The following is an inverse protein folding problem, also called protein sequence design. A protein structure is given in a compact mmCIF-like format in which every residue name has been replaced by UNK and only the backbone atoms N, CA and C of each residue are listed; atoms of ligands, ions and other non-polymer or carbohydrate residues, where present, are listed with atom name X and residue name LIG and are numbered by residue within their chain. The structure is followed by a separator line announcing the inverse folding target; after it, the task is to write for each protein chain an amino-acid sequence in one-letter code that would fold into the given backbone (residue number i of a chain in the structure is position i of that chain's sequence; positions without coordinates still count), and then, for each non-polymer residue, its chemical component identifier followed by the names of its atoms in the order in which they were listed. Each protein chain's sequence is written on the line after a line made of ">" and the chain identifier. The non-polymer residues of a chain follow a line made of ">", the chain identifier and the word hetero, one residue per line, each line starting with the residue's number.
data_IF_866957902152
#
_entry.id   IF_866957902152
#
_cell.length_a   1.000
_cell.length_b   1.000
_cell.length_c   1.000
_cell.angle_alpha   90.00
_cell.angle_beta   90.00
_cell.angle_gamma   90.00
#
_symmetry.space_group_name_H-M   'P 1'
#
loop_
_entity.id
_entity.type
_entity.pdbx_description
1 polymer ?
#
# COMPACT_ATOMS: atom_id res chain seq x y z
N UNK A 1 -5.79 14.64 -32.01
CA UNK A 1 -5.78 15.12 -30.55
C UNK A 1 -4.11 15.29 -30.44
N UNK A 2 -4.21 16.63 -30.83
CA UNK A 2 -2.00 17.13 -30.33
C UNK A 2 -2.23 16.98 -29.58
N UNK A 3 -0.48 17.25 -29.19
CA UNK A 3 0.17 17.11 -27.81
C UNK A 3 -0.82 18.36 -27.19
N UNK A 4 -0.25 19.23 -27.79
CA UNK A 4 -0.95 20.47 -26.76
C UNK A 4 -2.22 20.30 -26.10
N UNK A 5 -3.26 19.88 -26.79
CA UNK A 5 -4.79 19.04 -26.45
C UNK A 5 -4.81 18.24 -25.14
N UNK A 6 -3.91 17.29 -25.28
CA UNK A 6 -3.89 16.44 -24.21
C UNK A 6 -3.37 16.98 -23.06
N UNK A 7 -2.14 17.77 -22.88
CA UNK A 7 -1.84 18.76 -22.30
C UNK A 7 -2.79 19.40 -21.25
N UNK A 8 -3.50 20.03 -21.80
CA UNK A 8 -4.43 20.88 -21.56
C UNK A 8 -5.71 20.14 -20.77
N UNK A 9 -5.97 19.02 -21.72
CA UNK A 9 -7.09 17.78 -21.01
C UNK A 9 -5.99 17.24 -19.52
N UNK A 10 -4.94 16.90 -19.75
CA UNK A 10 -4.34 16.44 -18.01
C UNK A 10 -4.70 17.65 -17.26
N UNK A 11 -4.28 18.83 -18.02
CA UNK A 11 -4.17 19.80 -16.55
C UNK A 11 -6.05 20.46 -16.22
N UNK A 12 -6.98 20.25 -16.81
CA UNK A 12 -8.14 19.82 -17.06
C UNK A 12 -8.47 19.39 -15.53
N UNK A 13 -8.35 18.02 -16.02
CA UNK A 13 -8.26 17.22 -14.41
C UNK A 13 -7.40 17.43 -13.48
N UNK A 14 -6.17 17.69 -13.49
CA UNK A 14 -5.55 18.16 -12.28
C UNK A 14 -6.76 19.27 -11.26
N UNK A 15 -6.69 20.38 -12.08
CA UNK A 15 -7.48 21.32 -11.56
C UNK A 15 -8.82 21.16 -10.99
N UNK A 16 -9.52 20.15 -11.79
CA UNK A 16 -10.80 19.98 -11.19
C UNK A 16 -10.50 18.72 -9.82
N UNK A 17 -9.43 18.36 -9.78
CA UNK A 17 -9.08 17.10 -8.43
C UNK A 17 -8.64 18.16 -7.24
N UNK A 18 -7.93 19.22 -7.46
CA UNK A 18 -7.39 20.41 -6.57
C UNK A 18 -8.41 21.31 -5.87
N UNK A 19 -9.41 21.22 -6.90
CA UNK A 19 -10.48 21.90 -6.49
C UNK A 19 -11.80 21.00 -5.60
N UNK A 20 -11.42 19.64 -5.98
CA UNK A 20 -12.66 19.22 -5.91
C UNK A 20 -14.04 18.71 -5.79
N UNK A 21 -14.19 19.62 -6.71
CA UNK A 21 -15.61 19.45 -8.24
C UNK A 21 -15.41 18.05 -8.36
N UNK A 22 -16.95 17.80 -7.97
CA UNK A 22 -17.59 16.26 -8.14
C UNK A 22 -17.74 15.90 -9.51
N UNK A 23 -19.64 16.97 -9.85
CA UNK A 23 -19.72 17.20 -11.21
C UNK A 23 -18.92 18.30 -12.15
N UNK A 24 -17.68 17.34 -13.15
CA UNK A 24 -17.40 18.58 -13.71
C UNK A 24 -17.75 19.79 -14.73
N UNK A 25 -19.14 19.40 -15.00
CA UNK A 25 -19.70 20.20 -15.74
C UNK A 25 -19.92 21.66 -15.13
N UNK A 26 -20.10 21.26 -13.34
CA UNK A 26 -20.55 23.06 -12.63
C UNK A 26 -18.79 23.96 -12.81
N UNK A 27 -17.88 22.76 -13.05
CA UNK A 27 -16.79 24.00 -13.44
C UNK A 27 -16.61 24.80 -14.62
N UNK A 28 -17.10 24.47 -15.54
CA UNK A 28 -17.05 25.09 -17.06
C UNK A 28 -18.70 25.97 -16.76
N UNK A 29 -19.54 26.57 -15.75
CA UNK A 29 -20.60 26.87 -16.07
C UNK A 29 -20.00 28.65 -15.21
N UNK A 30 -20.41 29.44 -16.16
CA UNK A 30 -19.88 30.65 -15.90
C UNK A 30 -20.81 31.60 -14.64
N UNK A 31 -21.11 31.31 -13.94
CA UNK A 31 -22.20 31.59 -13.15
C UNK A 31 -21.64 31.47 -12.26
N UNK A 32 -21.11 30.81 -11.17
CA UNK A 32 -20.26 30.85 -10.31
C UNK A 32 -18.82 31.21 -10.20
N UNK A 33 -18.92 32.60 -9.39
CA UNK A 33 -17.48 33.41 -9.08
C UNK A 33 -16.74 32.68 -7.78
N UNK A 34 -17.26 31.18 -7.53
CA UNK A 34 -16.65 29.73 -6.76
C UNK A 34 -15.55 28.94 -7.34
N UNK A 35 -15.37 29.49 -8.74
CA UNK A 35 -14.08 28.77 -9.16
C UNK A 35 -13.35 29.44 -9.87
N UNK A 36 -12.06 30.09 -9.04
CA UNK A 36 -11.30 30.49 -9.88
C UNK A 36 -10.72 30.15 -10.94
N UNK A 37 -10.59 29.15 -11.00
CA UNK A 37 -10.55 28.36 -12.90
C UNK A 37 -11.32 28.09 -13.61
N UNK A 38 -10.71 29.15 -14.73
CA UNK A 38 -11.58 29.35 -16.00
C UNK A 38 -11.57 27.94 -17.01
N UNK A 39 -11.86 27.08 -16.20
CA UNK A 39 -11.77 25.52 -17.09
C UNK A 39 -11.75 25.91 -18.34
N UNK A 40 -13.16 26.62 -19.05
CA UNK A 40 -13.22 26.88 -19.92
C UNK A 40 -12.48 27.62 -21.13
N UNK A 41 -11.02 28.16 -20.99
CA UNK A 41 -10.02 28.52 -21.40
C UNK A 41 -9.44 27.78 -21.85
N UNK A 42 -9.20 26.48 -21.08
CA UNK A 42 -8.01 25.50 -21.41
C UNK A 42 -9.23 24.81 -22.67
N UNK A 43 -10.21 24.37 -22.27
CA UNK A 43 -10.84 23.22 -23.14
C UNK A 43 -12.24 23.90 -23.09
N UNK A 44 -13.24 23.32 -24.06
CA UNK A 44 -14.85 23.55 -24.16
C UNK A 44 -15.30 22.31 -23.35
N UNK A 45 -16.26 22.38 -22.78
CA UNK A 45 -16.72 21.11 -21.68
C UNK A 45 -17.26 19.59 -22.89
N UNK A 46 -17.79 19.87 -23.59
CA UNK A 46 -17.88 19.27 -24.77
C UNK A 46 -16.24 18.47 -25.13
N UNK A 47 -15.47 19.44 -25.28
CA UNK A 47 -14.24 18.73 -26.17
C UNK A 47 -13.77 18.09 -24.79
N UNK A 48 -13.86 18.44 -23.69
CA UNK A 48 -13.12 17.52 -22.38
C UNK A 48 -14.00 15.77 -22.24
N UNK A 49 -15.13 15.83 -22.42
CA UNK A 49 -16.21 14.56 -22.68
C UNK A 49 -15.76 13.91 -23.85
N UNK A 50 -15.20 14.77 -24.80
CA UNK A 50 -15.46 13.79 -25.98
C UNK A 50 -13.92 12.95 -26.26
N UNK A 51 -12.45 13.92 -25.62
CA UNK A 51 -11.73 13.42 -25.26
C UNK A 51 -11.34 12.15 -24.14
N UNK A 52 -12.27 12.54 -23.17
CA UNK A 52 -12.21 11.28 -22.04
C UNK A 52 -12.76 10.41 -22.36
N UNK A 53 -14.22 10.45 -23.72
CA UNK A 53 -14.29 9.31 -24.00
C UNK A 53 -13.93 8.13 -25.06
N UNK A 54 -13.15 8.81 -25.82
CA UNK A 54 -12.02 8.32 -27.06
C UNK A 54 -10.79 8.15 -26.70
N UNK A 55 -10.32 8.19 -25.63
CA UNK A 55 -8.63 8.45 -25.24
C UNK A 55 -8.75 7.14 -25.65
N UNK A 56 -7.71 6.43 -26.20
CA UNK A 56 -7.15 5.52 -26.19
C UNK A 56 -5.34 5.48 -25.56
N UNK A 57 -4.62 4.33 -24.89
CA UNK A 57 -3.50 4.39 -24.46
C UNK A 57 -2.32 3.96 -25.53
N UNK A 58 -3.18 3.30 -26.52
CA UNK A 58 -1.96 2.02 -26.92
C UNK A 58 -3.03 1.70 -28.61
N UNK A 59 -2.37 1.34 -29.57
CA UNK A 59 -2.13 1.91 -30.65
C UNK A 59 -3.08 0.30 -30.87
N UNK A 60 -3.50 0.21 -32.41
CA UNK A 60 -4.43 -1.59 -32.49
C UNK A 60 -3.13 -2.33 -32.48
N UNK A 61 -2.18 -2.43 -33.06
CA UNK A 61 -1.15 -3.18 -33.59
C UNK A 61 -0.35 -3.61 -32.38
N UNK A 62 -0.18 -2.00 -30.80
CA UNK A 62 0.27 -2.83 -29.74
C UNK A 62 -0.45 -3.52 -29.26
N UNK A 63 -1.92 -3.20 -29.21
CA UNK A 63 -2.55 -4.04 -28.53
C UNK A 63 -2.83 -5.68 -28.75
N UNK A 64 -2.67 -5.65 -30.06
CA UNK A 64 -2.68 -7.60 -30.61
C UNK A 64 -1.78 -7.66 -30.41
N UNK A 65 -0.34 -7.15 -29.77
CA UNK A 65 0.85 -7.68 -29.61
C UNK A 65 0.69 -8.30 -28.55
N UNK A 66 -0.13 -7.36 -27.51
CA UNK A 66 -0.54 -7.76 -26.40
C UNK A 66 -1.37 -8.76 -25.71
N UNK A 67 -2.49 -9.30 -27.15
CA UNK A 67 -3.53 -10.39 -26.69
C UNK A 67 -3.09 -10.95 -25.67
N UNK A 68 -2.45 -11.64 -25.38
CA UNK A 68 -2.29 -12.46 -23.79
C UNK A 68 -2.53 -11.64 -22.61
N UNK A 69 -2.20 -10.37 -22.60
CA UNK A 69 -2.62 -9.57 -21.63
C UNK A 69 -3.59 -9.23 -20.81
N UNK A 70 -3.66 -9.45 -20.40
CA UNK A 70 -5.42 -8.54 -19.37
C UNK A 70 -5.11 -6.68 -19.12
N UNK A 71 -4.16 -6.26 -18.98
CA UNK A 71 -3.49 -5.49 -19.22
C UNK A 71 -3.33 -4.50 -20.27
N UNK A 72 -3.37 -5.50 -21.44
CA UNK A 72 -3.41 -4.81 -23.11
C UNK A 72 -3.55 -3.79 -23.71
N UNK A 73 -4.67 -2.99 -22.74
CA UNK A 73 -4.42 -1.52 -23.30
C UNK A 73 -4.12 -0.23 -22.25
N UNK A 74 -3.47 -0.88 -21.55
CA UNK A 74 -2.71 0.34 -20.48
C UNK A 74 -1.02 -0.36 -20.21
N UNK A 75 -0.94 -1.09 -20.28
CA UNK A 75 0.65 -2.12 -20.20
C UNK A 75 1.62 -1.15 -20.33
N UNK A 76 1.37 -0.44 -21.48
CA UNK A 76 2.71 0.70 -21.59
C UNK A 76 2.81 1.50 -21.43
N UNK A 77 1.81 2.64 -20.36
CA UNK A 77 1.51 3.50 -19.57
C UNK A 77 2.03 2.66 -18.71
N UNK A 78 1.46 1.91 -18.40
CA UNK A 78 1.63 1.27 -16.67
C UNK A 78 3.25 0.92 -16.17
N UNK A 79 4.22 0.44 -17.34
CA UNK A 79 5.16 0.21 -17.07
C UNK A 79 6.02 1.58 -16.92
N UNK A 80 5.71 2.60 -17.96
CA UNK A 80 6.82 3.72 -18.26
C UNK A 80 6.12 4.60 -16.40
N UNK A 81 5.32 4.14 -15.85
CA UNK A 81 4.75 5.23 -15.19
C UNK A 81 5.41 4.34 -13.65
N UNK A 82 5.48 3.01 -13.89
CA UNK A 82 6.36 2.09 -12.86
C UNK A 82 7.83 2.39 -13.06
N UNK A 83 8.60 2.27 -13.77
CA UNK A 83 9.63 2.64 -14.75
C UNK A 83 10.03 4.24 -13.70
N UNK A 84 9.49 5.13 -14.02
CA UNK A 84 9.25 6.60 -13.70
C UNK A 84 9.51 7.24 -12.14
N UNK A 85 8.68 5.72 -11.32
CA UNK A 85 8.59 5.88 -10.28
C UNK A 85 10.10 5.65 -9.32
N UNK A 86 10.91 4.85 -9.81
CA UNK A 86 11.99 4.23 -9.40
C UNK A 86 13.14 4.88 -10.18
N UNK A 87 13.11 5.60 -10.92
CA UNK A 87 14.26 6.36 -11.46
C UNK A 87 14.31 7.66 -10.78
N UNK A 88 13.40 8.29 -10.87
CA UNK A 88 13.58 9.82 -10.05
C UNK A 88 13.33 9.57 -8.87
N UNK A 89 13.13 8.60 -8.31
CA UNK A 89 13.43 8.75 -6.70
C UNK A 89 14.52 7.71 -6.36
N UNK A 90 15.48 8.03 -5.00
CA UNK A 90 16.13 6.97 -4.64
C UNK A 90 15.39 6.78 -2.96
N UNK A 91 14.61 5.76 -2.51
CA UNK A 91 13.96 5.59 -1.43
C UNK A 91 15.09 5.50 -0.07
N UNK A 92 14.19 5.73 0.92
CA UNK A 92 14.90 6.06 2.34
C UNK A 92 14.60 4.58 2.50
N UNK A 93 16.22 4.52 3.80
CA UNK A 93 16.16 2.59 3.92
C UNK A 93 14.94 1.75 3.90
N UNK A 94 14.35 2.56 4.43
CA UNK A 94 12.54 1.79 5.37
C UNK A 94 11.62 2.07 4.39
N UNK A 95 11.29 0.62 4.15
CA UNK A 95 10.40 0.62 2.85
C UNK A 95 8.97 -0.38 3.27
N UNK A 96 7.80 -0.26 2.78
CA UNK A 96 6.54 -0.66 3.22
C UNK A 96 5.72 -1.34 2.16
N UNK A 97 5.49 -2.62 2.60
CA UNK A 97 4.28 -3.13 1.14
C UNK A 97 2.89 -3.55 1.68
N UNK A 98 2.15 -3.29 0.94
CA UNK A 98 0.15 -3.02 1.27
C UNK A 98 -0.14 -2.73 -0.08
N UNK A 99 -1.51 -2.57 0.40
CA UNK A 99 -2.55 -2.70 -0.43
C UNK A 99 -3.03 -1.61 -0.97
N UNK A 100 -3.29 -1.00 -1.73
CA UNK A 100 -3.66 0.13 -2.46
C UNK A 100 -5.10 -0.20 -3.43
N UNK A 101 -6.17 0.25 -3.15
CA UNK A 101 -7.38 0.24 -3.59
C UNK A 101 -8.06 1.27 -4.58
N UNK A 102 -8.22 1.47 -5.70
CA UNK A 102 -8.50 2.70 -6.77
C UNK A 102 -10.39 1.92 -7.11
N UNK A 103 -11.00 3.01 -6.74
CA UNK A 103 -12.33 3.06 -6.47
C UNK A 103 -13.02 3.11 -8.75
N UNK A 104 -13.16 1.73 -8.60
CA UNK A 104 -13.69 1.59 -9.91
C UNK A 104 -15.64 0.82 -9.71
N UNK A 105 -16.25 1.00 -10.79
CA UNK A 105 -17.00 0.14 -10.65
C UNK A 105 -17.61 -0.73 -11.90
N UNK A 106 -16.40 -0.36 -13.10
CA UNK A 106 -16.31 -1.27 -14.27
C UNK A 106 -16.50 -2.29 -14.03
N UNK A 107 -17.11 -2.96 -14.88
CA UNK A 107 -17.29 -4.43 -15.44
C UNK A 107 -16.29 -5.02 -16.28
N UNK A 108 -14.86 -5.29 -15.22
CA UNK A 108 -13.97 -5.98 -15.79
C UNK A 108 -13.68 -7.37 -15.13
N UNK A 109 -12.92 -7.93 -15.44
CA UNK A 109 -12.25 -9.50 -15.08
C UNK A 109 -11.47 -9.51 -13.36
N UNK A 110 -10.78 -8.30 -13.50
CA UNK A 110 -9.72 -8.32 -12.75
C UNK A 110 -10.44 -7.00 -11.13
N UNK A 111 -11.57 -6.64 -11.28
CA UNK A 111 -12.09 -5.96 -9.80
C UNK A 111 -12.36 -6.88 -8.94
N UNK A 112 -11.56 -6.15 -7.68
CA UNK A 112 -11.60 -6.82 -6.16
C UNK A 112 -12.81 -6.31 -5.75
N UNK A 113 -13.02 -7.30 -4.65
CA UNK A 113 -13.80 -6.78 -2.90
C UNK A 113 -12.97 -6.83 -2.21
N UNK A 114 -12.87 -5.73 -1.25
CA UNK A 114 -11.83 -5.90 -0.33
C UNK A 114 -12.94 -5.47 1.21
N UNK A 115 -13.51 -6.26 2.00
CA UNK A 115 -14.86 -6.09 2.85
C UNK A 115 -14.00 -5.08 3.77
N UNK A 116 -12.65 -5.01 4.08
CA UNK A 116 -11.91 -3.86 5.25
C UNK A 116 -11.52 -2.33 5.19
N UNK A 117 -11.09 -2.59 3.49
CA UNK A 117 -10.64 -0.96 3.10
C UNK A 117 -12.13 -0.17 2.81
N UNK A 118 -11.49 1.61 3.15
CA UNK A 118 -13.06 2.41 2.85
C UNK A 118 -13.21 2.22 1.55
N UNK A 119 -12.83 2.06 0.13
CA UNK A 119 -12.86 1.47 -1.02
C UNK A 119 -12.94 -0.02 -1.43
N UNK A 120 -14.22 -0.23 -1.10
CA UNK A 120 -14.57 -1.86 -1.13
C UNK A 120 -14.23 -2.24 -2.27
N UNK A 121 -14.93 -1.68 -3.91
CA UNK A 121 -14.83 -2.14 -5.06
C UNK A 121 -14.49 -1.53 -5.69
N UNK A 122 -13.15 -1.73 -5.95
CA UNK A 122 -12.27 -1.37 -7.09
C UNK A 122 -10.98 -2.31 -8.00
N UNK A 123 -9.99 -1.46 -8.03
CA UNK A 123 -8.70 -1.91 -8.86
C UNK A 123 -7.60 -2.18 -7.67
N UNK A 124 -7.52 -3.74 -7.29
CA UNK A 124 -6.16 -3.80 -6.27
C UNK A 124 -4.64 -3.50 -6.54
N UNK A 125 -4.07 -2.69 -6.29
CA UNK A 125 -2.90 -2.69 -6.37
C UNK A 125 -1.62 -3.66 -5.10
N UNK A 126 -0.92 -3.90 -5.35
CA UNK A 126 0.14 -4.37 -4.56
C UNK A 126 1.34 -2.96 -4.65
N UNK A 127 1.42 -2.31 -3.19
CA UNK A 127 2.57 -1.14 -3.40
C UNK A 127 3.54 -1.11 -2.59
N UNK A 128 4.82 -0.96 -3.41
CA UNK A 128 5.91 -0.67 -2.20
C UNK A 128 6.08 0.65 -2.34
N UNK A 129 6.27 1.26 -0.61
CA UNK A 129 5.86 2.95 -0.82
C UNK A 129 7.04 2.99 0.19
N UNK A 130 7.72 4.23 0.48
CA UNK A 130 8.51 4.45 1.24
C UNK A 130 8.10 5.48 2.43
N UNK A 131 8.54 5.75 3.56
CA UNK A 131 7.79 6.07 4.69
C UNK A 131 7.65 7.66 4.44
N UNK A 132 7.91 8.42 3.18
CA UNK A 132 7.78 9.80 3.02
C UNK A 132 6.04 9.65 2.59
N UNK A 133 5.98 8.37 2.21
CA UNK A 133 4.27 8.57 1.37
C UNK A 133 4.95 8.05 -0.08
N UNK A 134 6.01 8.16 -0.60
CA UNK A 134 6.30 8.16 -2.15
C UNK A 134 5.91 6.75 -2.50
N UNK A 135 5.48 6.74 -3.77
CA UNK A 135 5.08 4.88 -4.30
C UNK A 135 5.85 4.78 -5.17
N UNK A 136 7.06 4.18 -4.93
CA UNK A 136 8.62 3.49 -5.36
C UNK A 136 7.76 2.25 -6.48
N UNK A 137 7.43 1.27 -5.96
CA UNK A 137 7.06 0.48 -6.86
C UNK A 137 5.52 -0.08 -6.93
N UNK A 138 4.91 -0.31 -7.70
CA UNK A 138 3.19 -1.31 -7.80
C UNK A 138 3.12 -2.28 -8.86
N UNK A 139 2.24 -2.84 -8.98
CA UNK A 139 1.98 -3.68 -9.39
C UNK A 139 0.06 -3.93 -9.17
N UNK A 140 -0.43 -4.20 -10.66
CA UNK A 140 -2.06 -4.41 -10.35
C UNK A 140 -2.03 -5.75 -10.20
N UNK A 141 -3.30 -6.14 -9.19
CA UNK A 141 -4.27 -7.55 -9.01
C UNK A 141 -4.98 -7.83 -9.99
N UNK A 142 -4.83 -8.51 -11.26
CA UNK A 142 -5.43 -8.84 -12.14
C UNK A 142 -5.94 -10.51 -12.10
N UNK A 143 -6.27 -10.88 -11.09
CA UNK A 143 -6.79 -12.15 -10.12
C UNK A 143 -6.10 -13.31 -10.42
N UNK A 144 -6.96 -14.63 -10.73
CA UNK A 144 -5.97 -16.00 -10.80
C UNK A 144 -5.80 -15.56 -12.18
N UNK A 145 -4.33 -16.44 -12.49
CA UNK A 145 -3.65 -16.42 -13.63
C UNK A 145 -2.49 -15.95 -13.91
N UNK A 146 -2.09 -15.88 -13.05
CA UNK A 146 -0.46 -15.95 -12.96
C UNK A 146 0.33 -17.06 -12.14
N UNK A 147 1.52 -17.61 -12.72
CA UNK A 147 1.93 -18.57 -12.11
C UNK A 147 2.57 -18.07 -10.39
N UNK A 148 1.66 -19.00 -9.76
CA UNK A 148 2.11 -18.75 -8.41
C UNK A 148 3.32 -19.79 -8.05
N UNK A 149 4.47 -19.26 -7.41
CA UNK A 149 5.29 -20.61 -6.92
C UNK A 149 4.98 -21.09 -5.66
N UNK A 150 5.51 -22.12 -5.40
CA UNK A 150 5.20 -22.88 -4.48
C UNK A 150 4.96 -22.49 -2.80
N UNK A 151 5.71 -21.26 -3.07
CA UNK A 151 5.40 -20.23 -1.77
C UNK A 151 4.54 -19.10 -1.41
N UNK A 152 3.66 -19.51 -2.39
CA UNK A 152 2.29 -18.60 -2.65
C UNK A 152 2.75 -17.38 -2.74
N UNK A 153 1.06 -17.00 -3.10
CA UNK A 153 1.02 -15.40 -3.93
C UNK A 153 1.91 -14.11 -3.44
N UNK A 154 1.95 -14.16 -1.96
CA UNK A 154 2.06 -12.97 -0.88
C UNK A 154 3.32 -13.06 -1.07
N UNK A 155 4.46 -13.98 -1.22
CA UNK A 155 6.02 -14.13 -1.39
C UNK A 155 6.39 -13.29 -2.48
N UNK A 156 5.96 -14.19 -3.69
CA UNK A 156 6.06 -13.83 -5.14
C UNK A 156 5.74 -12.01 -5.10
N UNK A 157 4.82 -11.23 -4.51
CA UNK A 157 4.68 -10.13 -4.52
C UNK A 157 5.67 -9.69 -3.91
N UNK A 158 5.98 -9.85 -2.81
CA UNK A 158 7.17 -9.53 -2.19
C UNK A 158 8.46 -9.08 -2.58
N UNK A 159 8.92 -10.53 -3.10
CA UNK A 159 10.25 -10.85 -3.73
C UNK A 159 10.22 -10.03 -5.40
N UNK A 160 9.35 -10.43 -6.13
CA UNK A 160 9.24 -8.90 -7.31
C UNK A 160 9.07 -7.75 -7.12
N UNK A 161 8.47 -7.36 -6.47
CA UNK A 161 8.69 -5.56 -5.99
C UNK A 161 9.59 -5.16 -5.22
N UNK A 162 10.49 -6.02 -4.48
CA UNK A 162 11.55 -5.81 -3.64
C UNK A 162 13.36 -6.19 -4.65
N UNK A 163 12.81 -7.00 -6.20
CA UNK A 163 14.15 -7.26 -6.42
C UNK A 163 15.33 -5.98 -7.03
N UNK A 164 14.63 -4.84 -7.43
CA UNK A 164 15.82 -3.92 -7.67
C UNK A 164 16.40 -3.45 -6.48
N UNK A 165 15.75 -3.79 -5.24
CA UNK A 165 16.30 -3.28 -4.15
C UNK A 165 17.40 -4.56 -2.95
N UNK A 166 17.63 -5.41 -3.78
CA UNK A 166 18.43 -6.54 -2.79
C UNK A 166 19.67 -6.08 -3.01
N UNK A 167 20.68 -7.02 -1.62
CA UNK A 167 21.82 -5.90 -2.08
C UNK A 167 22.43 -4.80 -1.40
N UNK A 168 21.32 -4.05 -0.76
CA UNK A 168 21.71 -3.33 -0.72
C UNK A 168 21.12 -2.33 0.67
N UNK A 169 20.66 -3.42 1.91
CA UNK A 169 20.58 -2.93 3.35
C UNK A 169 19.22 -2.15 3.50
N UNK A 170 18.80 -2.61 2.52
CA UNK A 170 16.75 -2.24 2.73
C UNK A 170 16.11 -2.82 3.91
N UNK A 171 15.21 -2.16 4.30
CA UNK A 171 14.58 -2.95 5.57
C UNK A 171 13.07 -2.61 5.02
N UNK A 172 12.13 -3.54 5.19
CA UNK A 172 10.72 -3.81 4.67
C UNK A 172 9.86 -3.82 5.93
N UNK A 173 8.52 -3.30 6.02
CA UNK A 173 7.79 -3.62 6.36
C UNK A 173 6.76 -4.22 5.98
N UNK A 174 5.41 -5.26 6.57
CA UNK A 174 4.56 -5.41 5.49
C UNK A 174 3.65 -6.19 6.69
N UNK A 175 2.26 -6.52 6.53
CA UNK A 175 1.33 -6.99 7.47
C UNK A 175 1.31 -8.76 7.23
N UNK A 176 0.65 -9.04 8.09
CA UNK A 176 0.23 -10.25 8.06
C UNK A 176 -0.22 -11.16 7.07
N UNK A 177 -0.81 -10.43 5.78
CA UNK A 177 -1.03 -10.97 4.55
C UNK A 177 -0.06 -11.78 3.79
N UNK A 178 1.26 -10.77 4.18
CA UNK A 178 2.83 -11.04 3.73
C UNK A 178 3.93 -12.01 4.44
N UNK A 179 3.54 -11.91 5.66
CA UNK A 179 4.56 -12.46 6.74
C UNK A 179 4.61 -13.93 6.61
N UNK A 180 5.83 -14.51 6.46
CA UNK A 180 5.78 -16.28 6.70
C UNK A 180 7.30 -16.17 6.67
N UNK A 181 7.74 -17.40 7.76
CA UNK A 181 9.33 -17.90 7.96
C UNK A 181 10.28 -17.67 7.14
N UNK A 182 9.46 -18.43 5.77
CA UNK A 182 10.46 -18.91 4.61
C UNK A 182 10.79 -17.25 3.94
N UNK A 183 9.72 -16.22 4.00
CA UNK A 183 10.01 -14.99 3.28
C UNK A 183 11.00 -14.21 3.98
N UNK A 184 11.47 -14.32 4.79
CA UNK A 184 11.58 -13.34 6.47
C UNK A 184 13.44 -14.28 6.18
N UNK A 185 13.54 -15.62 5.99
CA UNK A 185 14.99 -15.98 5.92
C UNK A 185 15.33 -16.04 4.24
N UNK A 186 14.46 -15.83 3.36
CA UNK A 186 14.94 -15.94 1.71
C UNK A 186 15.54 -14.22 1.54
N UNK A 187 14.55 -13.19 2.46
CA UNK A 187 15.07 -11.69 1.92
C UNK A 187 16.33 -11.65 2.85
N UNK A 188 16.76 -12.25 3.77
CA UNK A 188 18.11 -12.38 4.53
C UNK A 188 19.34 -12.41 3.70
N UNK A 189 19.05 -13.74 3.08
CA UNK A 189 20.29 -13.83 1.65
C UNK A 189 20.22 -12.94 1.02
N UNK A 190 19.44 -11.84 0.23
CA UNK A 190 19.17 -10.99 -0.02
C UNK A 190 19.79 -9.58 0.38
N UNK A 191 20.45 -9.60 1.64
CA UNK A 191 20.62 -8.47 2.44
C UNK A 191 19.58 -7.47 2.44
N UNK A 192 18.53 -8.27 2.91
CA UNK A 192 17.05 -7.34 3.24
C UNK A 192 16.69 -7.52 4.29
N UNK A 193 16.43 -6.93 5.50
CA UNK A 193 16.17 -7.26 6.77
C UNK A 193 14.42 -6.97 6.66
N UNK A 194 13.66 -7.56 7.41
CA UNK A 194 12.04 -7.14 7.29
C UNK A 194 11.33 -7.41 8.66
N UNK A 195 10.24 -7.27 8.61
CA UNK A 195 9.56 -6.96 9.84
C UNK A 195 8.60 -6.58 9.55
N UNK A 196 7.12 -7.79 10.21
CA UNK A 196 5.96 -7.77 9.95
C UNK A 196 4.59 -8.52 10.95
N UNK A 197 3.74 -8.02 10.80
CA UNK A 197 2.64 -8.71 11.51
C UNK A 197 2.70 -10.25 11.27
N UNK A 198 2.79 -10.86 12.25
CA UNK A 198 2.74 -12.48 12.06
C UNK A 198 1.24 -13.08 12.52
N UNK A 199 0.82 -13.89 11.45
CA UNK A 199 -0.43 -15.11 11.70
C UNK A 199 0.15 -16.39 12.38
N UNK A 200 -0.05 -16.53 13.38
CA UNK A 200 0.85 -17.49 14.34
C UNK A 200 -0.05 -18.71 13.63
N UNK A 201 -0.60 -19.07 12.68
CA UNK A 201 -1.22 -20.14 11.98
C UNK A 201 -0.67 -20.65 10.57
N UNK A 202 0.24 -19.37 10.45
CA UNK A 202 1.08 -19.67 8.75
C UNK A 202 2.16 -21.02 9.45
N UNK A 203 1.69 -21.52 7.77
CA UNK A 203 2.97 -22.77 7.55
C UNK A 203 4.74 -22.38 7.95
N UNK A 204 5.17 -22.99 8.70
CA UNK A 204 6.28 -23.28 9.90
C UNK A 204 6.79 -22.27 10.86
N UNK A 205 5.65 -21.45 10.97
CA UNK A 205 5.65 -21.01 12.41
C UNK A 205 5.79 -21.76 13.30
N UNK A 206 6.69 -21.53 14.18
CA UNK A 206 7.22 -22.87 15.22
C UNK A 206 5.71 -22.66 16.49
N UNK A 207 5.75 -23.66 16.84
CA UNK A 207 4.78 -24.43 17.80
C UNK A 207 4.85 -23.35 19.20
N UNK A 208 5.80 -22.98 19.65
CA UNK A 208 6.37 -22.28 20.47
C UNK A 208 6.08 -21.04 20.69
N UNK A 209 5.85 -20.07 19.57
CA UNK A 209 5.49 -19.18 19.36
C UNK A 209 4.02 -18.84 19.33
N UNK A 210 2.88 -19.97 19.17
CA UNK A 210 1.37 -19.82 19.44
C UNK A 210 1.19 -20.36 20.56
N UNK A 211 2.13 -21.14 21.64
CA UNK A 211 2.11 -21.05 22.89
C UNK A 211 2.48 -20.07 23.78
N UNK A 212 3.40 -18.90 23.13
CA UNK A 212 3.71 -17.97 23.79
C UNK A 212 2.64 -16.90 23.53
N UNK A 213 1.98 -16.66 22.58
CA UNK A 213 1.11 -15.83 22.35
C UNK A 213 -0.45 -16.33 23.46
N UNK A 214 -0.39 -17.41 23.27
CA UNK A 214 -1.69 -18.24 24.19
C UNK A 214 -1.52 -17.44 25.99
N UNK A 215 -0.05 -17.35 26.16
CA UNK A 215 0.45 -17.18 27.33
C UNK A 215 0.40 -15.58 27.84
N UNK A 216 0.53 -14.50 26.75
CA UNK A 216 0.97 -13.26 26.35
C UNK A 216 -0.58 -12.61 26.63
N UNK A 217 -1.57 -13.43 26.23
CA UNK A 217 -3.33 -12.42 25.69
C UNK A 217 -3.82 -12.63 27.34
N UNK A 218 -2.61 -13.37 28.73
CA UNK A 218 -3.32 -13.57 29.56
C UNK A 218 -2.77 -12.34 30.40
N UNK A 219 -1.62 -12.03 30.53
CA UNK A 219 -0.67 -10.93 30.71
C UNK A 219 -1.25 -9.62 31.09
N UNK A 220 -0.74 -8.64 31.85
CA UNK A 220 -1.22 -7.51 32.15
C UNK A 220 -0.54 -6.55 30.64
N UNK A 221 -1.29 -5.49 30.35
CA UNK A 221 -1.35 -4.58 29.35
C UNK A 221 0.53 -4.54 28.81
N UNK A 222 1.26 -4.15 28.24
CA UNK A 222 2.35 -3.64 28.17
C UNK A 222 3.09 -4.91 27.99
N UNK A 223 3.18 -6.27 28.41
CA UNK A 223 3.85 -7.56 28.35
C UNK A 223 4.24 -7.64 27.25
N UNK A 224 5.52 -8.03 26.87
CA UNK A 224 6.15 -8.73 25.64
C UNK A 224 7.27 -9.97 26.03
N UNK A 225 6.68 -10.81 25.02
CA UNK A 225 7.59 -12.01 25.16
C UNK A 225 8.17 -12.35 23.51
N UNK A 226 9.55 -13.07 24.04
CA UNK A 226 9.81 -13.42 22.84
C UNK A 226 10.36 -14.55 22.44
N UNK A 227 10.82 -15.15 21.05
CA UNK A 227 10.88 -16.32 20.85
C UNK A 227 12.70 -16.20 19.75
N UNK A 228 13.22 -16.57 19.58
CA UNK A 228 14.46 -16.40 18.86
C UNK A 228 14.33 -17.78 18.21
N UNK A 229 14.28 -17.88 17.07
CA UNK A 229 14.47 -19.47 16.33
C UNK A 229 15.57 -19.65 16.35
N UNK A 230 15.82 -20.90 16.64
CA UNK A 230 17.34 -21.57 16.58
C UNK A 230 17.67 -21.74 14.88
N UNK A 231 18.81 -21.74 14.53
CA UNK A 231 19.14 -21.42 13.15
C UNK A 231 18.54 -20.94 12.06
N UNK A 232 18.15 -19.54 13.00
CA UNK A 232 17.72 -19.06 12.15
C UNK A 232 17.60 -17.23 12.55
N UNK A 233 17.69 -16.85 11.62
CA UNK A 233 18.16 -14.92 11.76
C UNK A 233 16.82 -14.42 12.34
N UNK A 234 15.33 -15.24 12.38
CA UNK A 234 14.34 -15.18 12.57
C UNK A 234 13.74 -14.50 14.32
N UNK A 235 13.42 -13.32 14.96
CA UNK A 235 13.01 -12.91 16.39
C UNK A 235 11.54 -12.87 16.06
N UNK A 236 10.65 -13.59 16.92
CA UNK A 236 9.52 -13.57 17.19
C UNK A 236 8.96 -13.07 18.29
N UNK A 237 7.99 -11.63 18.14
CA UNK A 237 7.55 -11.30 19.59
C UNK A 237 6.07 -11.51 19.33
N UNK A 238 5.39 -11.49 21.15
CA UNK A 238 4.15 -11.35 21.01
C UNK A 238 4.25 -10.37 22.33
N UNK A 239 3.08 -9.69 21.92
CA UNK A 239 2.94 -8.52 22.92
C UNK A 239 1.54 -7.83 23.25
N UNK A 240 1.23 -7.82 24.31
CA UNK A 240 -0.11 -7.33 24.87
C UNK A 240 -0.85 -5.98 24.92
N UNK A 241 -1.50 -5.79 24.24
CA UNK A 241 -2.23 -4.36 24.54
C UNK A 241 -4.04 -4.69 24.61
N UNK A 242 -5.14 -4.12 23.99
CA UNK A 242 -5.95 -4.31 24.18
C UNK A 242 -5.94 -5.98 23.71
N UNK A 243 -5.25 -5.89 22.60
CA UNK A 243 -4.97 -7.56 22.25
C UNK A 243 -3.98 -7.97 22.01
N UNK A 244 -3.43 -9.29 21.97
CA UNK A 244 -2.08 -10.03 21.96
C UNK A 244 -2.09 -9.22 20.54
N UNK A 245 -1.13 -8.84 20.06
CA UNK A 245 0.04 -8.60 18.49
C UNK A 245 1.46 -9.47 18.57
N UNK A 246 0.89 -9.89 17.30
CA UNK A 246 2.15 -10.97 17.04
C UNK A 246 3.14 -10.55 16.26
N UNK A 247 4.73 -10.59 16.18
CA UNK A 247 5.42 -9.98 14.94
C UNK A 247 6.40 -10.67 14.63
N UNK A 248 6.86 -10.53 13.84
CA UNK A 248 8.33 -11.58 13.46
C UNK A 248 9.13 -10.93 12.55
N UNK A 249 10.34 -10.85 12.92
CA UNK A 249 11.76 -9.58 12.40
C UNK A 249 12.85 -10.07 12.63
N UNK A 250 13.73 -10.11 11.00
CA UNK A 250 14.79 -10.45 10.94
C UNK A 250 16.20 -9.34 11.25
N UNK A 251 15.42 -7.83 11.71
CA UNK A 251 15.75 -6.74 11.71
C UNK A 251 16.50 -6.59 13.53
N UNK A 252 15.25 -6.80 14.29
CA UNK A 252 15.11 -6.43 15.53
C UNK A 252 15.34 -7.60 16.39
N UNK A 253 16.58 -7.69 17.59
CA UNK A 253 16.84 -8.56 18.38
C UNK A 253 15.33 -8.31 19.58
N UNK A 254 14.90 -9.10 20.28
CA UNK A 254 13.72 -9.54 21.32
C UNK A 254 14.16 -9.01 22.76
N UNK A 255 15.30 -7.99 22.55
CA UNK A 255 15.81 -7.17 24.39
C UNK A 255 15.99 -5.86 24.19
N UNK A 256 15.20 -5.18 23.06
CA UNK A 256 15.23 -3.52 23.22
C UNK A 256 14.01 -3.67 23.54
N UNK A 257 13.65 -2.66 24.57
CA UNK A 257 12.19 -1.92 24.75
C UNK A 257 12.28 -0.03 24.53
N UNK A 258 10.67 0.06 24.11
CA UNK A 258 10.71 1.55 24.19
C UNK A 258 8.81 1.62 24.73
N UNK A 259 8.66 3.00 24.42
CA UNK A 259 7.35 3.35 24.94
C UNK A 259 6.49 3.21 24.14
N UNK A 260 5.29 3.25 24.06
CA UNK A 260 4.06 3.77 23.26
C UNK A 260 3.09 4.57 23.89
N UNK A 261 2.67 5.68 23.26
CA UNK A 261 1.55 6.46 23.89
C UNK A 261 0.51 5.90 23.62
N UNK A 262 -0.96 5.93 24.63
CA UNK A 262 -1.70 4.72 24.35
C UNK A 262 -3.33 6.07 25.09
N UNK A 263 -4.11 6.54 24.45
CA UNK A 263 -5.33 6.84 24.93
C UNK A 263 -6.12 5.44 25.60
N UNK A 264 -6.51 5.87 26.92
CA UNK A 264 -7.08 5.39 27.83
C UNK A 264 -8.27 6.16 28.76
N UNK A 265 -9.50 5.14 28.36
CA UNK A 265 -10.69 6.04 29.08
C UNK A 265 -10.34 5.67 30.68
N UNK A 266 -10.18 6.73 31.43
CA UNK A 266 -10.50 7.19 33.05
C UNK A 266 -11.72 6.37 33.69
N UNK A 267 -11.15 5.75 34.07
CA UNK A 267 -12.79 4.74 34.34
C UNK A 267 -13.66 5.46 35.62
N UNK A 268 -13.08 6.33 36.29
CA UNK A 268 -13.59 7.34 37.12
C UNK A 268 -14.49 8.32 36.84
N UNK A 269 -12.89 8.89 35.37
CA UNK A 269 -13.92 10.58 34.77
C UNK A 269 -14.65 10.13 33.46
N UNK A 270 -14.24 9.17 33.01
CA UNK A 270 -15.33 8.41 31.72
C UNK A 270 -14.22 9.74 30.80
N UNK A 271 -13.03 10.54 30.93
CA UNK A 271 -12.40 10.94 30.17
C UNK A 271 -10.98 10.52 29.18
N UNK A 272 -10.80 10.57 28.32
CA UNK A 272 -9.80 9.61 27.60
C UNK A 272 -8.02 10.31 28.22
N UNK A 273 -7.32 9.90 29.05
CA UNK A 273 -6.03 10.12 29.43
C UNK A 273 -5.12 9.58 28.61
N UNK A 274 -4.08 9.70 28.59
CA UNK A 274 -2.73 9.59 27.47
C UNK A 274 -1.88 8.58 28.51
N UNK A 275 -1.60 7.63 28.41
CA UNK A 275 -0.62 6.68 29.36
C UNK A 275 0.32 6.25 28.76
N UNK A 276 1.70 5.87 28.98
CA UNK A 276 2.87 5.12 28.05
C UNK A 276 3.01 3.97 29.07
N UNK A 277 2.84 3.27 27.48
CA UNK A 277 2.79 1.55 27.78
C UNK A 277 3.99 0.88 27.52
N UNK A 278 5.04 0.55 28.12
CA UNK A 278 6.27 -0.19 27.69
C UNK A 278 5.42 -1.04 26.35
N UNK A 279 6.90 -1.23 25.33
CA UNK A 279 6.85 -2.12 24.12
C UNK A 279 7.98 -2.48 23.72
N UNK A 280 7.96 -3.67 23.05
CA UNK A 280 9.54 -3.89 22.04
C UNK A 280 10.03 -2.82 21.32
N UNK A 281 10.72 -2.44 20.80
CA UNK A 281 11.65 -1.58 19.70
C UNK A 281 10.65 -2.26 18.57
N UNK A 282 10.30 -3.14 18.30
CA UNK A 282 10.47 -3.97 16.88
C UNK A 282 8.89 -3.34 16.58
N UNK A 283 7.76 -3.64 17.70
CA UNK A 283 6.54 -2.79 17.32
C UNK A 283 6.53 -1.15 17.86
N UNK A 284 7.41 -0.96 18.14
CA UNK A 284 7.87 0.79 17.73
C UNK A 284 8.35 0.88 16.26
N UNK A 285 8.89 0.33 16.14
CA UNK A 285 9.56 0.83 14.68
C UNK A 285 8.29 -0.18 13.44
N UNK A 286 7.56 -0.66 13.57
CA UNK A 286 7.03 -0.98 12.83
C UNK A 286 5.59 -0.22 12.80
N UNK A 287 5.06 0.14 13.73
CA UNK A 287 4.38 1.31 14.20
C UNK A 287 4.38 2.96 12.84
N UNK A 288 5.71 2.65 12.72
CA UNK A 288 6.43 4.29 12.50
C UNK A 288 6.91 4.01 11.08
N UNK A 289 7.03 2.81 10.46
CA UNK A 289 7.39 2.58 8.91
C UNK A 289 6.33 2.32 8.38
N UNK A 290 5.77 0.86 8.70
CA UNK A 290 4.81 0.83 8.23
C UNK A 290 3.68 1.68 7.38
N UNK A 291 3.16 2.52 7.89
CA UNK A 291 2.31 3.17 6.92
C UNK A 291 2.38 4.42 5.74
N UNK A 292 3.71 3.96 5.38
CA UNK A 292 4.37 4.59 3.80
C UNK A 292 3.31 4.40 2.78
N UNK A 293 2.67 3.26 2.79
CA UNK A 293 1.41 2.94 1.56
C UNK A 293 0.54 4.02 1.91
N UNK A 294 -0.29 3.69 3.29
CA UNK A 294 -1.56 4.56 3.86
C UNK A 294 -1.38 5.87 3.61
N UNK A 295 -0.28 6.16 3.86
CA UNK A 295 0.31 7.64 4.16
C UNK A 295 0.12 8.37 2.71
N UNK A 296 0.71 7.44 1.45
CA UNK A 296 0.35 7.93 0.27
C UNK A 296 -0.95 7.83 -0.22
N UNK A 297 -2.28 7.22 0.15
CA UNK A 297 -3.49 6.55 -0.54
C UNK A 297 -3.91 8.08 0.59
N UNK A 298 -3.51 8.68 1.77
CA UNK A 298 -4.11 9.55 1.83
C UNK A 298 -3.68 10.68 1.17
N UNK A 299 -2.53 11.22 0.75
CA UNK A 299 -2.52 12.00 -0.17
C UNK A 299 -2.92 12.36 -1.28
N UNK A 300 -3.18 11.19 -1.76
CA UNK A 300 -4.24 11.07 -2.50
C UNK A 300 -5.53 11.15 -2.74
N UNK A 301 -5.81 11.31 -1.06
CA UNK A 301 -7.40 11.16 -1.20
C UNK A 301 -7.66 12.79 -1.04
N UNK A 302 -6.69 13.85 -0.86
CA UNK A 302 -7.00 15.17 -0.62
C UNK A 302 -7.46 15.54 -1.77
N UNK A 303 -6.64 15.16 -3.01
CA UNK A 303 -6.90 15.79 -4.86
C UNK A 303 -7.20 14.83 -5.73
N UNK A 304 -8.90 14.18 -5.30
CA UNK A 304 -8.96 13.23 -5.86
C UNK A 304 -9.32 13.70 -8.07
N UNK A 305 -8.70 13.24 -8.43
CA UNK A 305 -8.65 13.36 -9.95
C UNK A 305 -9.71 12.23 -10.34
N UNK A 306 -9.99 11.27 -10.16
CA UNK A 306 -11.03 10.35 -10.18
C UNK A 306 -12.59 10.61 -10.98
N UNK A 307 -12.90 10.28 -11.63
CA UNK A 307 -14.28 11.19 -12.28
C UNK A 307 -14.84 9.95 -12.58
N UNK A 308 -16.18 9.71 -12.80
CA UNK A 308 -17.16 8.76 -13.64
C UNK A 308 -17.05 8.72 -14.88
N UNK A 309 -16.26 7.70 -15.48
CA UNK A 309 -16.25 7.69 -16.93
C UNK A 309 -17.71 6.97 -17.28
N UNK A 310 -18.11 7.10 -18.66
CA UNK A 310 -19.39 6.72 -19.48
C UNK A 310 -19.13 5.46 -20.20
#
# INVERSE_FOLDING_TARGET
>A
MTTEELFRFIGALILLGIHGVQNHRFAWSITKAQYMIRLSELLSCERFELIGTFLHLVTPEEEESLSGSKLKKILPIHNYIKAKCSDLYQPCRSLSIDERMVKSKARTQFRQYIRNKPTKWGFKYWVLADVTGYTVDFDLYIGKGGTVSSNGLAYDVVMKLLQPYWFQGYEVFFDNFYTSPILLQDLVSYEVVATGTLNVTRKEVPREVSAMKQYVEKCTRGVGYYYRQPNSNITYCCWHDTKTVTLASTAYPGHTENTVSRRVKDPHTNRSITTEVPCPLMLYQYNQKMGGVDKSDQFISYHKVLRKTV
#
